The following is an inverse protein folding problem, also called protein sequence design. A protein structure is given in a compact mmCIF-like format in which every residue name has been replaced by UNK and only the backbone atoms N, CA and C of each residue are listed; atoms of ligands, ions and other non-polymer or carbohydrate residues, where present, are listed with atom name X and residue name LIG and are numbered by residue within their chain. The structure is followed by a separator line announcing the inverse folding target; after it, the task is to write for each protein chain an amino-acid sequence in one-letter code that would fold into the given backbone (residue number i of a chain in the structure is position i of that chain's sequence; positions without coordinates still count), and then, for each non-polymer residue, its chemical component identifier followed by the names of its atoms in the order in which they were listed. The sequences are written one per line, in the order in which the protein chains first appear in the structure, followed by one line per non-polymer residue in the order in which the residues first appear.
data_IF_135932451721
#
_entry.id   IF_135932451721
#
_cell.length_a   1.000
_cell.length_b   1.000
_cell.length_c   1.000
_cell.angle_alpha   90.00
_cell.angle_beta   90.00
_cell.angle_gamma   90.00
#
_symmetry.space_group_name_H-M   'P 1'
#
loop_
_entity.id
_entity.type
_entity.pdbx_description
1 polymer ?
#
# COMPACT_ATOMS: atom_id res chain seq x y z
N UNK A 1 71.04 -40.66 -42.78
CA UNK A 1 69.89 -41.12 -42.14
C UNK A 1 69.02 -39.90 -40.72
N UNK A 2 68.38 -38.95 -40.80
CA UNK A 2 67.87 -38.68 -40.05
C UNK A 2 66.11 -38.49 -39.41
N UNK A 3 65.87 -39.13 -38.59
CA UNK A 3 64.60 -39.32 -38.05
C UNK A 3 64.01 -38.37 -37.41
N UNK A 4 62.91 -37.67 -37.99
CA UNK A 4 62.05 -36.81 -37.14
C UNK A 4 60.68 -37.51 -36.73
N UNK A 5 61.00 -37.11 -35.61
CA UNK A 5 59.56 -37.47 -34.46
C UNK A 5 58.67 -36.24 -34.54
N UNK A 6 57.50 -36.35 -34.83
CA UNK A 6 56.66 -35.06 -34.43
C UNK A 6 55.66 -35.87 -33.72
N UNK A 7 55.88 -34.39 -32.37
CA UNK A 7 54.54 -34.84 -30.97
C UNK A 7 53.68 -34.02 -31.62
N UNK A 8 52.22 -34.53 -31.78
CA UNK A 8 51.16 -34.26 -31.75
C UNK A 8 50.56 -33.23 -30.81
N UNK A 9 50.42 -31.85 -30.58
CA UNK A 9 49.38 -31.31 -29.36
C UNK A 9 47.99 -31.08 -29.84
N UNK A 10 47.67 -32.23 -28.85
CA UNK A 10 45.82 -32.02 -28.65
C UNK A 10 45.33 -30.83 -28.21
N UNK A 11 44.64 -29.92 -28.79
CA UNK A 11 44.24 -28.54 -28.11
C UNK A 11 42.95 -29.38 -27.71
N UNK A 12 42.64 -28.85 -26.25
CA UNK A 12 41.37 -28.98 -25.98
C UNK A 12 40.41 -27.49 -25.74
N UNK A 13 39.47 -27.61 -26.43
CA UNK A 13 38.23 -26.30 -27.01
C UNK A 13 38.26 -26.03 -25.71
N UNK A 14 37.77 -25.46 -24.73
CA UNK A 14 37.43 -24.61 -23.73
C UNK A 14 36.12 -24.04 -24.42
N UNK A 15 34.62 -24.71 -24.25
CA UNK A 15 33.37 -23.96 -24.32
C UNK A 15 32.89 -23.44 -23.65
N UNK A 16 32.84 -21.80 -23.61
CA UNK A 16 32.75 -21.48 -22.61
C UNK A 16 30.80 -20.76 -23.08
N UNK A 17 30.37 -21.40 -22.05
CA UNK A 17 28.83 -21.24 -21.62
C UNK A 17 28.74 -19.76 -21.49
N UNK A 18 27.82 -18.99 -22.01
CA UNK A 18 27.58 -17.61 -21.50
C UNK A 18 26.44 -17.77 -20.31
N UNK A 19 27.06 -17.56 -19.27
CA UNK A 19 25.86 -17.37 -17.90
C UNK A 19 25.24 -16.02 -18.07
N UNK A 20 24.02 -16.56 -18.67
CA UNK A 20 22.65 -15.86 -18.30
C UNK A 20 22.55 -15.15 -17.08
N UNK A 21 22.70 -14.00 -16.93
CA UNK A 21 22.45 -12.62 -15.80
C UNK A 21 20.41 -13.19 -15.49
N UNK A 22 20.66 -13.33 -15.10
CA UNK A 22 19.14 -13.56 -14.57
C UNK A 22 18.76 -12.10 -13.82
N UNK A 23 18.37 -11.52 -14.36
CA UNK A 23 18.27 -10.40 -14.04
C UNK A 23 17.23 -10.36 -12.27
N UNK A 24 17.80 -9.46 -11.54
CA UNK A 24 16.87 -10.13 -9.97
C UNK A 24 15.28 -9.88 -10.66
N UNK A 25 14.32 -10.68 -10.07
CA UNK A 25 12.71 -10.13 -10.42
C UNK A 25 12.59 -9.10 -9.15
N UNK A 26 12.54 -7.73 -9.94
CA UNK A 26 12.32 -6.65 -9.19
C UNK A 26 11.31 -6.88 -8.17
N UNK A 27 10.60 -6.78 -7.28
CA UNK A 27 10.21 -7.37 -6.03
C UNK A 27 8.98 -5.75 -6.92
N UNK A 28 7.92 -6.17 -6.87
CA UNK A 28 6.76 -5.32 -7.98
C UNK A 28 6.68 -3.96 -6.94
N UNK A 29 7.39 -2.96 -6.97
CA UNK A 29 7.00 -1.62 -6.37
C UNK A 29 5.30 -1.89 -6.37
N UNK A 30 4.71 -1.79 -4.91
CA UNK A 30 3.39 -1.93 -4.93
C UNK A 30 2.99 -0.23 -4.97
N UNK A 31 3.78 0.60 -4.69
CA UNK A 31 3.45 1.93 -3.90
C UNK A 31 3.93 3.07 -4.73
N UNK A 32 3.82 4.08 -5.17
CA UNK A 32 4.58 5.28 -5.10
C UNK A 32 4.25 6.41 -3.89
N UNK A 33 5.46 7.40 -3.97
CA UNK A 33 5.64 8.32 -2.78
C UNK A 33 5.90 9.47 -4.08
N UNK A 34 5.13 10.51 -4.17
CA UNK A 34 5.32 11.51 -4.60
C UNK A 34 5.58 11.09 -6.39
N UNK A 35 5.28 9.99 -6.80
CA UNK A 35 5.75 9.40 -7.83
C UNK A 35 7.16 9.09 -8.01
N UNK A 36 8.12 8.68 -6.93
CA UNK A 36 8.88 8.03 -6.28
C UNK A 36 8.58 6.53 -5.90
N UNK A 37 8.61 5.26 -6.84
CA UNK A 37 8.38 4.12 -6.26
C UNK A 37 8.84 3.70 -4.91
N UNK A 38 8.69 2.77 -4.39
CA UNK A 38 8.92 2.26 -3.23
C UNK A 38 8.68 1.07 -2.80
N UNK A 39 9.52 0.83 -2.29
CA UNK A 39 9.69 -0.92 -2.01
C UNK A 39 8.64 -1.79 -0.90
N UNK A 40 7.89 -2.65 -1.00
CA UNK A 40 6.96 -3.35 0.07
C UNK A 40 7.46 -3.06 1.49
N UNK A 41 6.47 -3.38 2.72
CA UNK A 41 6.79 -3.57 4.09
C UNK A 41 6.21 -2.37 4.58
N UNK A 42 7.15 -0.84 4.42
CA UNK A 42 6.47 0.11 5.06
C UNK A 42 7.02 1.41 4.13
N UNK A 43 5.90 1.86 3.54
CA UNK A 43 5.45 2.94 2.94
C UNK A 43 5.46 4.61 3.60
N UNK A 44 6.54 5.63 3.79
CA UNK A 44 6.46 6.47 4.49
C UNK A 44 6.33 7.43 3.50
N UNK A 45 4.99 8.29 3.87
CA UNK A 45 5.22 9.94 3.28
C UNK A 45 6.22 10.52 4.12
N UNK A 46 5.75 12.05 3.98
CA UNK A 46 7.11 13.13 4.62
C UNK A 46 6.04 13.88 5.84
N UNK A 47 6.93 15.12 6.29
CA UNK A 47 6.39 15.88 7.69
C UNK A 47 4.97 16.93 6.78
N UNK A 48 5.41 16.61 5.18
CA UNK A 48 4.09 17.84 4.50
C UNK A 48 3.55 17.12 3.57
N UNK A 49 2.53 17.89 3.04
CA UNK A 49 1.27 17.09 1.83
C UNK A 49 2.20 16.16 0.79
N UNK A 50 1.98 14.63 0.86
CA UNK A 50 2.04 13.34 0.02
C UNK A 50 1.02 13.06 -0.95
N UNK A 51 1.57 12.69 -2.02
CA UNK A 51 0.75 11.93 -3.01
C UNK A 51 1.40 10.42 -3.02
N UNK A 52 0.34 9.41 -2.40
CA UNK A 52 0.63 8.29 -2.35
C UNK A 52 -0.03 7.42 -2.95
N UNK A 53 0.43 6.60 -3.81
CA UNK A 53 -0.43 5.82 -4.36
C UNK A 53 0.22 4.30 -4.41
N UNK A 54 -0.86 3.25 -3.79
CA UNK A 54 -0.62 2.23 -3.85
C UNK A 54 -1.67 1.08 -5.16
N UNK A 55 -0.99 -0.22 -5.03
CA UNK A 55 -2.14 -0.98 -5.96
C UNK A 55 -2.72 -1.69 -4.81
N UNK A 56 -1.75 -2.33 -3.65
CA UNK A 56 -2.37 -3.07 -2.84
C UNK A 56 -1.93 -2.77 -1.53
N UNK A 57 -2.21 -2.85 -0.24
CA UNK A 57 -1.41 -3.04 0.82
C UNK A 57 -1.57 -4.47 1.53
N UNK A 58 -0.29 -5.35 1.22
CA UNK A 58 -0.51 -6.79 1.93
C UNK A 58 -0.52 -6.92 3.41
N UNK A 59 -1.16 -7.66 4.35
CA UNK A 59 -0.98 -8.33 5.41
C UNK A 59 0.87 -7.85 5.63
N UNK A 60 0.63 -7.05 6.91
CA UNK A 60 2.13 -7.03 7.34
C UNK A 60 2.79 -5.77 6.75
N UNK A 61 2.34 -4.98 5.89
CA UNK A 61 2.77 -3.79 5.29
C UNK A 61 2.06 -2.74 5.85
N UNK A 62 2.65 -1.85 5.73
CA UNK A 62 2.29 -0.39 6.14
C UNK A 62 2.10 1.37 5.34
N UNK A 63 1.22 1.68 5.28
CA UNK A 63 1.57 3.26 4.48
C UNK A 63 1.26 4.34 5.49
N UNK A 64 1.93 5.19 5.39
CA UNK A 64 1.99 5.99 6.24
C UNK A 64 1.68 7.51 5.79
N UNK A 65 0.96 8.45 5.78
CA UNK A 65 1.07 9.58 5.27
C UNK A 65 2.26 10.57 6.20
N UNK A 66 2.47 10.19 7.46
CA UNK A 66 3.14 10.84 8.79
C UNK A 66 2.26 12.05 9.05
N UNK A 67 2.73 13.09 8.26
CA UNK A 67 2.30 14.52 8.29
C UNK A 67 2.11 15.32 7.79
N UNK A 68 0.59 16.27 7.33
CA UNK A 68 0.97 17.26 6.28
C UNK A 68 -0.33 17.01 6.06
N UNK A 69 -1.16 17.80 4.77
CA UNK A 69 -2.39 17.29 4.23
C UNK A 69 -2.52 16.17 3.15
N UNK A 70 -1.94 15.18 2.97
CA UNK A 70 -2.30 13.70 2.31
C UNK A 70 -3.37 13.29 1.44
N UNK A 71 -2.72 12.82 0.61
CA UNK A 71 -3.53 11.95 -0.67
C UNK A 71 -3.06 11.04 -1.13
N UNK A 72 -4.03 9.97 -0.44
CA UNK A 72 -3.55 8.31 -0.25
C UNK A 72 -4.91 7.55 -1.19
N UNK A 73 -4.21 6.94 -2.26
CA UNK A 73 -5.53 6.32 -3.01
C UNK A 73 -4.61 4.85 -3.29
N UNK A 74 -5.76 3.76 -2.68
CA UNK A 74 -5.40 2.64 -3.17
C UNK A 74 -5.82 1.89 -4.07
N UNK A 75 -5.82 1.36 -5.05
CA UNK A 75 -6.48 0.74 -6.16
C UNK A 75 -7.23 -0.41 -6.06
N UNK A 76 -6.58 -1.35 -5.17
CA UNK A 76 -6.87 -2.39 -4.64
C UNK A 76 -7.14 -2.76 -3.19
N UNK A 77 -6.54 -4.01 -2.81
CA UNK A 77 -6.97 -4.43 -1.50
C UNK A 77 -6.24 -3.62 -0.21
N UNK A 78 -6.85 -3.80 0.93
CA UNK A 78 -6.09 -3.21 2.15
C UNK A 78 -6.44 -4.44 2.95
N UNK A 79 -4.92 -5.50 3.11
CA UNK A 79 -4.70 -6.24 4.04
C UNK A 79 -4.21 -5.91 5.12
N UNK A 80 -3.48 -5.06 5.06
CA UNK A 80 -2.30 -4.27 6.06
C UNK A 80 -3.09 -2.97 6.53
N UNK A 81 -2.02 -1.93 6.93
CA UNK A 81 -2.57 -0.54 7.52
C UNK A 81 -2.40 0.50 6.55
N UNK A 82 -3.12 1.49 6.21
CA UNK A 82 -3.38 2.98 5.68
C UNK A 82 -3.75 3.42 7.20
N UNK A 83 -2.67 4.71 7.22
CA UNK A 83 -2.44 5.85 8.12
C UNK A 83 -2.06 7.14 7.23
N UNK A 84 -3.29 8.32 7.64
CA UNK A 84 -3.18 9.15 7.22
C UNK A 84 -1.88 10.23 7.80
N UNK A 85 -2.18 9.92 9.33
CA UNK A 85 -0.98 10.63 10.02
C UNK A 85 -1.79 11.98 10.77
N UNK A 86 -0.89 12.85 11.03
CA UNK A 86 -1.20 14.17 11.42
C UNK A 86 -1.67 15.33 10.18
N UNK A 87 -2.40 15.99 10.11
CA UNK A 87 -2.92 16.78 9.06
C UNK A 87 -4.69 15.99 8.39
N UNK A 88 -5.19 16.86 8.25
CA UNK A 88 -6.08 16.61 7.00
C UNK A 88 -6.35 16.03 5.71
N UNK A 89 -6.35 14.73 5.50
CA UNK A 89 -5.75 13.80 4.96
C UNK A 89 -7.08 12.91 3.71
N UNK A 90 -6.75 12.73 2.49
CA UNK A 90 -7.80 12.34 1.64
C UNK A 90 -7.28 10.87 1.34
N UNK A 91 -7.93 10.08 2.22
CA UNK A 91 -8.26 8.02 1.63
C UNK A 91 -9.34 8.30 1.04
N UNK A 92 -8.52 7.16 -0.05
CA UNK A 92 -9.67 6.13 -1.25
C UNK A 92 -9.12 5.24 -1.35
N UNK A 93 -10.15 4.37 -0.88
CA UNK A 93 -9.61 2.61 -1.69
C UNK A 93 -11.01 2.50 -2.72
N UNK A 94 -10.40 2.08 -4.28
CA UNK A 94 -11.17 2.27 -4.76
C UNK A 94 -12.07 1.12 -4.86
N UNK A 95 -13.35 1.48 -5.93
CA UNK A 95 -14.68 0.80 -6.24
C UNK A 95 -14.36 -0.85 -6.29
N UNK A 96 -12.93 -1.02 -6.80
CA UNK A 96 -12.56 -2.61 -6.85
C UNK A 96 -11.65 -3.21 -5.38
N UNK A 97 -11.33 -2.29 -4.55
CA UNK A 97 -10.43 -2.70 -3.49
C UNK A 97 -11.57 -3.51 -2.43
N UNK A 98 -11.22 -3.81 -1.41
CA UNK A 98 -11.86 -4.34 0.51
C UNK A 98 -11.11 -4.01 1.23
N UNK A 99 -11.49 -3.38 1.94
CA UNK A 99 -10.39 -3.32 3.05
C UNK A 99 -10.56 -4.76 4.07
N UNK A 100 -10.02 -5.00 4.14
CA UNK A 100 -9.62 -6.37 5.11
C UNK A 100 -8.99 -6.24 6.27
N UNK A 101 -7.76 -5.20 6.18
CA UNK A 101 -6.94 -4.65 7.59
C UNK A 101 -7.39 -3.40 7.83
N UNK A 102 -6.77 -2.44 8.21
CA UNK A 102 -6.89 -0.97 8.68
C UNK A 102 -6.95 0.07 7.71
N UNK A 103 -7.31 0.65 7.79
CA UNK A 103 -7.72 2.30 7.42
C UNK A 103 -7.47 3.16 8.39
N UNK A 104 -7.13 4.22 8.58
CA UNK A 104 -6.71 5.25 9.49
C UNK A 104 -6.98 6.42 8.95
N UNK A 105 -7.77 7.68 9.24
CA UNK A 105 -7.36 9.25 8.94
C UNK A 105 -6.33 9.21 9.76
N UNK A 106 -6.18 9.68 11.31
CA UNK A 106 -5.29 9.81 11.95
C UNK A 106 -5.76 11.08 12.65
N UNK A 107 -4.95 11.96 13.06
CA UNK A 107 -5.36 13.36 13.69
C UNK A 107 -5.26 14.54 13.30
N UNK A 108 -6.59 15.18 12.62
CA UNK A 108 -7.00 15.85 12.21
C UNK A 108 -8.32 15.99 11.44
N UNK A 109 -8.80 16.46 10.49
CA UNK A 109 -10.00 16.37 9.91
C UNK A 109 -9.99 15.67 8.77
N UNK A 110 -10.34 14.37 8.39
CA UNK A 110 -10.09 13.42 7.41
C UNK A 110 -11.09 13.23 6.77
N UNK A 111 -11.18 12.85 5.10
CA UNK A 111 -12.10 12.63 4.45
C UNK A 111 -11.25 10.90 4.70
N UNK A 112 -12.42 10.16 4.68
CA UNK A 112 -11.84 8.70 4.00
C UNK A 112 -12.98 8.19 3.35
N UNK A 113 -12.56 7.41 2.18
CA UNK A 113 -14.06 7.00 1.35
C UNK A 113 -13.31 5.40 0.77
N UNK A 114 -14.10 4.65 1.32
CA UNK A 114 -13.95 3.19 0.83
C UNK A 114 -15.21 2.52 0.18
N UNK A 115 -15.04 1.52 -0.61
CA UNK A 115 -16.48 0.92 -1.07
C UNK A 115 -16.92 -0.34 -0.77
N UNK A 116 -16.11 -1.06 -0.15
CA UNK A 116 -16.06 -2.62 0.87
C UNK A 116 -15.46 -2.75 1.82
N UNK A 117 -16.02 -2.90 3.11
CA UNK A 117 -14.99 -3.57 4.37
C UNK A 117 -15.34 -4.50 4.61
N UNK A 118 -14.56 -5.52 4.63
CA UNK A 118 -14.97 -6.90 4.79
C UNK A 118 -15.41 -7.38 6.41
N UNK A 119 -15.77 -8.19 7.08
CA UNK A 119 -15.86 -8.53 8.62
C UNK A 119 -14.46 -8.20 9.65
N UNK A 120 -13.62 -8.71 8.76
CA UNK A 120 -11.90 -8.01 9.49
C UNK A 120 -11.54 -6.66 9.76
N UNK A 121 -12.37 -6.03 8.40
CA UNK A 121 -11.74 -4.79 8.17
C UNK A 121 -12.15 -3.45 8.82
N UNK A 122 -11.21 -2.81 9.52
CA UNK A 122 -11.65 -1.24 10.25
C UNK A 122 -11.69 -0.33 9.07
N UNK A 123 -12.36 0.78 9.10
CA UNK A 123 -11.95 2.53 8.70
C UNK A 123 -12.39 3.21 10.21
N UNK A 124 -11.44 3.69 10.30
CA UNK A 124 -11.48 5.02 11.76
C UNK A 124 -11.19 6.33 11.28
N UNK A 125 -11.85 7.48 11.90
CA UNK A 125 -11.21 8.63 11.74
C UNK A 125 -10.44 8.76 12.89
N UNK A 126 -10.78 8.43 13.72
CA UNK A 126 -9.22 8.42 15.00
C UNK A 126 -9.83 10.13 15.52
N UNK A 127 -8.91 10.79 15.24
CA UNK A 127 -9.29 12.04 16.18
C UNK A 127 -9.81 13.41 15.64
N UNK A 128 -10.33 14.71 15.78
CA UNK A 128 -10.88 15.05 15.45
C UNK A 128 -12.20 15.53 14.52
N UNK A 129 -12.32 16.27 13.36
CA UNK A 129 -13.66 15.70 12.52
C UNK A 129 -13.40 15.18 11.46
N UNK A 130 -13.74 14.09 11.69
CA UNK A 130 -13.56 13.18 10.24
C UNK A 130 -15.12 12.96 9.32
N UNK A 131 -15.08 13.17 7.83
CA UNK A 131 -16.01 12.30 6.44
C UNK A 131 -15.63 11.00 6.47
N UNK A 132 -16.29 10.33 7.23
CA UNK A 132 -16.55 8.32 6.55
C UNK A 132 -17.30 8.09 5.60
N UNK A 133 -16.91 7.83 4.18
CA UNK A 133 -18.14 7.66 3.77
C UNK A 133 -17.78 5.94 3.31
N UNK A 134 -18.59 5.18 3.52
CA UNK A 134 -18.60 3.82 3.05
C UNK A 134 -19.27 2.95 2.07
N UNK A 135 -19.14 2.43 1.18
CA UNK A 135 -20.76 1.56 0.95
C UNK A 135 -21.10 0.30 2.11
N UNK A 136 -20.85 -0.81 1.45
CA UNK A 136 -20.74 -1.93 2.34
C UNK A 136 -20.29 -2.53 3.56
N UNK A 137 -20.67 -2.14 4.20
CA UNK A 137 -19.66 -2.20 5.63
C UNK A 137 -19.89 -3.68 6.67
N UNK A 138 -19.06 -4.79 6.31
CA UNK A 138 -19.73 -5.92 7.28
C UNK A 138 -18.46 -6.06 8.39
N UNK A 139 -17.58 -5.15 8.28
CA UNK A 139 -16.92 -4.59 9.66
C UNK A 139 -17.28 -3.86 10.46
N UNK A 140 -16.39 -2.63 10.99
CA UNK A 140 -15.90 -1.80 11.63
C UNK A 140 -15.56 -0.20 10.73
N UNK A 141 -16.79 0.74 11.71
CA UNK A 141 -16.40 2.26 11.06
C UNK A 141 -16.97 2.95 12.07
N UNK A 142 -16.02 3.90 12.43
CA UNK A 142 -15.67 4.33 13.92
C UNK A 142 -15.48 5.71 13.30
N UNK A 143 -16.00 6.61 13.57
CA UNK A 143 -15.45 8.26 14.00
C UNK A 143 -14.27 8.34 14.45
N UNK A 144 -14.43 8.01 15.62
CA UNK A 144 -13.53 8.69 16.70
C UNK A 144 -13.66 9.61 17.89
N UNK A 145 -12.96 10.09 18.06
CA UNK A 145 -13.43 11.68 19.20
C UNK A 145 -13.22 12.76 18.34
N UNK A 146 -14.31 13.66 17.97
CA UNK A 146 -14.67 14.84 17.71
C UNK A 146 -15.52 14.68 16.95
N UNK A 147 -15.95 15.46 15.98
CA UNK A 147 -17.34 15.19 15.85
C UNK A 147 -17.25 14.67 14.46
N UNK A 148 -17.68 13.32 13.89
CA UNK A 148 -17.60 12.95 12.83
C UNK A 148 -18.31 12.38 12.03
N UNK A 149 -18.83 12.22 11.01
CA UNK A 149 -20.01 12.20 9.90
C UNK A 149 -19.52 10.95 9.14
N UNK A 150 -20.11 10.00 9.65
CA UNK A 150 -20.37 8.70 8.91
C UNK A 150 -21.36 7.79 7.69
N UNK A 151 -20.94 8.20 6.50
CA UNK A 151 -22.09 7.60 5.61
C UNK A 151 -21.69 6.24 5.16
N UNK A 152 -22.91 5.45 5.60
CA UNK A 152 -22.68 3.93 5.06
C UNK A 152 -23.68 3.65 4.46
N UNK A 153 -23.18 3.12 3.25
CA UNK A 153 -24.84 2.67 2.39
C UNK A 153 -25.63 1.63 3.08
N UNK A 154 -24.83 0.39 3.32
CA UNK A 154 -25.21 -0.99 4.10
C UNK A 154 -24.16 -1.55 4.87
N UNK A 155 -24.89 -2.58 5.86
CA UNK A 155 -24.27 -3.38 6.65
C UNK A 155 -24.17 -2.86 7.90
N UNK A 156 -23.22 -3.18 8.54
CA UNK A 156 -23.30 -3.06 10.06
C UNK A 156 -23.22 -1.10 10.06
N UNK A 157 -24.10 -0.66 11.23
CA UNK A 157 -24.03 0.61 11.40
C UNK A 157 -22.56 1.40 11.66
N UNK A 158 -22.05 2.64 11.74
CA UNK A 158 -21.08 2.82 12.22
C UNK A 158 -21.05 2.98 13.54
N UNK A 159 -20.14 3.31 14.21
CA UNK A 159 -20.03 3.69 16.02
C UNK A 159 -19.37 5.07 15.87
N UNK A 160 -19.70 6.13 17.33
CA UNK A 160 -18.63 7.13 17.46
C UNK A 160 -18.93 8.24 16.14
N UNK A 161 -20.47 8.24 15.31
CA UNK A 161 -20.21 9.50 14.63
C UNK A 161 -21.68 10.57 14.48
N UNK A 162 -22.01 11.13 14.28
CA UNK A 162 -22.72 11.90 14.77
C UNK A 162 -23.84 12.46 14.06
N UNK A 163 -25.12 12.71 13.36
CA UNK A 163 -26.21 12.48 12.88
C UNK A 163 -26.45 13.60 11.92
#
# INVERSE_FOLDING_TARGET
MIRHTVRALCAASLVIAPLALSSPAQAATSCTVNGIPVSSGTVNGTAGSDFIRCSTVNTGDTVNGLGGNDYIAITGNVDGTVDGGLGSDYITVQPGGIVNGIVRGGAGGDYVQVNNISPGGQVNGDSEGDYLRTGVNLGLVNGGTGFDVCRVAGGNPPVSCEV
#
